data_IF_904474052654
#
_entry.id   IF_904474052654
#
_cell.length_a   1.000
_cell.length_b   1.000
_cell.length_c   1.000
_cell.angle_alpha   90.00
_cell.angle_beta   90.00
_cell.angle_gamma   90.00
#
_symmetry.space_group_name_H-M   'P 1'
#
loop_
_entity.id
_entity.type
_entity.pdbx_description
1 polymer ?
#
# COMPACT_ATOMS: atom_id res chain seq x y z
N UNK A 1 -0.84 0.18 24.94
CA UNK A 1 -0.04 0.19 24.02
C UNK A 1 0.04 -0.41 22.39
N UNK A 2 -0.42 -2.11 22.84
CA UNK A 2 -0.24 -2.24 21.46
C UNK A 2 -1.57 -1.44 20.52
N UNK A 3 -3.06 -1.01 20.99
CA UNK A 3 -3.70 -0.11 20.08
C UNK A 3 -3.67 0.53 19.53
N UNK A 4 -2.63 1.56 20.56
CA UNK A 4 -2.14 2.94 20.47
C UNK A 4 -0.73 2.68 18.82
N UNK A 5 -0.18 1.51 18.72
CA UNK A 5 0.63 0.87 17.83
C UNK A 5 0.11 0.80 16.56
N UNK A 6 -0.97 0.30 16.72
CA UNK A 6 -1.38 -0.23 15.70
C UNK A 6 -2.94 0.65 15.12
N UNK A 7 -3.10 1.77 15.75
CA UNK A 7 -4.02 2.95 14.74
C UNK A 7 -2.68 3.81 14.49
N UNK A 8 -1.68 3.76 15.53
CA UNK A 8 -0.45 4.98 14.52
C UNK A 8 0.04 4.43 13.61
N UNK A 9 0.21 3.16 13.48
CA UNK A 9 0.97 2.51 12.38
C UNK A 9 0.10 2.14 11.20
N UNK A 10 -1.50 2.23 11.08
CA UNK A 10 -2.22 2.51 10.34
C UNK A 10 -2.50 3.91 9.15
N UNK A 11 -2.92 4.93 10.58
CA UNK A 11 -2.32 6.32 9.92
C UNK A 11 -1.25 6.32 8.96
N UNK A 12 -0.36 5.89 9.94
CA UNK A 12 1.28 6.30 8.89
C UNK A 12 1.09 6.13 7.81
N UNK A 13 0.61 4.60 7.27
CA UNK A 13 0.36 3.43 6.19
C UNK A 13 -0.15 4.51 5.27
N UNK A 14 -1.49 4.68 5.55
CA UNK A 14 -2.53 5.19 5.15
C UNK A 14 -1.87 6.72 4.40
N UNK A 15 -1.20 7.91 5.39
CA UNK A 15 -0.62 9.10 4.70
C UNK A 15 0.65 8.58 3.87
N UNK A 16 1.47 7.51 3.98
CA UNK A 16 2.65 7.22 3.49
C UNK A 16 2.27 6.47 1.90
N UNK A 17 1.18 6.08 1.74
CA UNK A 17 0.41 5.85 0.42
C UNK A 17 -0.23 7.01 -0.31
N UNK A 18 -0.66 8.19 0.18
CA UNK A 18 -1.30 9.32 -0.17
C UNK A 18 -0.08 10.22 -0.66
N UNK A 19 1.22 10.50 0.20
CA UNK A 19 2.18 11.46 -0.18
C UNK A 19 2.96 10.48 -1.92
N UNK A 20 2.88 9.26 -1.64
CA UNK A 20 3.60 8.21 -2.68
C UNK A 20 2.40 8.76 -3.97
N UNK A 21 1.58 8.35 -3.77
CA UNK A 21 0.51 9.48 -5.08
C UNK A 21 0.82 10.62 -5.61
N UNK A 22 0.72 11.60 -4.61
CA UNK A 22 1.41 12.97 -5.11
C UNK A 22 2.44 13.15 -5.60
N UNK A 23 3.52 12.50 -4.83
CA UNK A 23 4.88 12.82 -4.94
C UNK A 23 4.76 12.20 -6.46
N UNK A 24 4.32 11.11 -7.06
CA UNK A 24 4.60 10.41 -8.28
C UNK A 24 3.92 11.05 -9.55
N UNK A 25 2.81 11.90 -9.29
CA UNK A 25 1.96 12.69 -9.98
C UNK A 25 2.94 13.88 -10.27
N UNK A 26 3.27 14.59 -9.22
CA UNK A 26 4.35 15.73 -9.56
C UNK A 26 5.85 15.34 -10.36
N UNK A 27 5.80 14.59 -10.55
CA UNK A 27 6.96 13.52 -10.53
C UNK A 27 6.64 13.80 -11.86
N UNK A 28 5.94 13.04 -12.87
CA UNK A 28 5.12 13.00 -14.26
C UNK A 28 5.47 13.90 -14.75
N UNK A 29 4.74 14.95 -14.15
CA UNK A 29 4.28 16.35 -14.87
C UNK A 29 6.08 17.10 -15.08
N UNK A 30 6.76 16.48 -13.99
CA UNK A 30 8.01 17.24 -14.31
C UNK A 30 8.78 16.71 -15.55
N UNK A 31 8.99 15.70 -15.53
CA UNK A 31 9.29 14.50 -16.69
C UNK A 31 8.42 14.70 -17.68
N UNK A 32 7.51 15.17 -17.67
CA UNK A 32 6.41 14.93 -18.98
C UNK A 32 5.94 13.90 -19.59
N UNK A 33 6.17 12.99 -18.74
CA UNK A 33 5.63 11.46 -18.85
C UNK A 33 3.95 11.58 -18.54
N UNK A 34 3.10 10.61 -19.37
CA UNK A 34 1.80 10.67 -19.07
C UNK A 34 1.54 10.28 -17.61
N UNK A 35 0.43 11.47 -16.64
CA UNK A 35 -0.04 11.71 -15.69
C UNK A 35 -0.71 10.15 -15.30
N UNK A 36 -1.45 10.03 -16.54
CA UNK A 36 -2.33 9.43 -16.54
C UNK A 36 -1.94 7.84 -16.32
N UNK A 37 -1.01 7.51 -16.66
CA UNK A 37 -0.09 5.95 -17.15
C UNK A 37 0.95 5.94 -15.24
N UNK A 38 1.73 7.48 -14.86
CA UNK A 38 1.92 6.88 -14.14
C UNK A 38 0.93 6.75 -12.80
N UNK A 39 -0.30 7.76 -12.45
CA UNK A 39 -1.04 7.46 -11.88
C UNK A 39 -1.55 6.13 -12.23
N UNK A 40 -1.78 5.44 -13.41
CA UNK A 40 -2.49 4.13 -13.58
C UNK A 40 -1.72 2.79 -12.72
N UNK A 41 -0.15 2.98 -12.89
CA UNK A 41 1.07 2.58 -12.47
C UNK A 41 1.11 2.48 -10.61
N UNK A 42 1.40 3.75 -10.43
CA UNK A 42 1.13 4.19 -8.79
C UNK A 42 -0.62 4.03 -8.16
N UNK A 43 -1.84 4.58 -8.43
CA UNK A 43 -2.34 4.20 -7.40
C UNK A 43 -2.49 2.66 -7.85
N UNK A 44 -2.49 1.65 -8.86
CA UNK A 44 -2.32 0.41 -8.90
C UNK A 44 -1.54 -0.43 -7.74
N UNK A 45 -0.23 0.54 -7.36
CA UNK A 45 0.77 -0.45 -6.69
C UNK A 45 0.80 0.48 -4.92
N UNK A 46 -0.38 1.83 -5.77
CA UNK A 46 -0.09 2.68 -3.92
C UNK A 46 -1.39 2.05 -2.72
N UNK A 47 -2.27 1.35 -3.76
CA UNK A 47 -3.65 1.14 -2.89
C UNK A 47 -2.94 -0.25 -2.22
N UNK A 48 -2.13 -1.06 -2.96
CA UNK A 48 -1.92 -2.51 -2.38
C UNK A 48 -0.42 -2.68 -1.51
N UNK A 49 0.08 -1.16 -1.61
CA UNK A 49 1.70 -1.16 -0.82
C UNK A 49 1.64 -1.45 0.70
N UNK A 50 0.26 -0.95 0.98
CA UNK A 50 0.16 -1.53 2.29
C UNK A 50 0.32 -2.68 2.77
N UNK A 51 -0.49 -3.67 2.53
CA UNK A 51 -0.54 -5.24 1.95
C UNK A 51 0.66 -5.42 2.19
N UNK A 52 1.26 -5.00 0.55
CA UNK A 52 2.73 -5.46 0.30
C UNK A 52 3.47 -5.59 1.61
N UNK A 53 3.91 -4.42 2.26
CA UNK A 53 4.46 -4.30 3.30
C UNK A 53 4.26 -5.01 4.93
N UNK A 54 3.17 -5.23 4.92
CA UNK A 54 2.39 -6.21 5.69
C UNK A 54 2.63 -7.54 5.51
N UNK A 55 2.70 -7.91 4.54
CA UNK A 55 2.81 -8.90 4.26
C UNK A 55 4.53 -9.45 3.93
N UNK A 56 5.48 -8.77 3.29
CA UNK A 56 6.94 -8.81 3.72
C UNK A 56 7.06 -8.73 5.43
N UNK A 57 6.65 -7.84 5.75
CA UNK A 57 7.21 -7.68 7.43
C UNK A 57 6.93 -9.18 8.67
N UNK A 58 5.41 -9.62 7.81
CA UNK A 58 4.78 -11.02 8.07
C UNK A 58 5.44 -12.43 8.09
N UNK A 59 6.23 -12.01 6.74
CA UNK A 59 7.24 -13.31 6.12
C UNK A 59 8.34 -13.00 7.05
N UNK A 60 9.02 -11.91 6.92
CA UNK A 60 10.16 -12.12 7.47
C UNK A 60 10.27 -12.18 8.88
N UNK A 61 9.17 -11.62 9.81
CA UNK A 61 8.84 -12.00 11.69
C UNK A 61 9.02 -13.87 11.78
N UNK A 62 8.96 -14.46 10.24
CA UNK A 62 8.00 -15.91 10.84
C UNK A 62 6.74 -16.30 10.92
N UNK A 63 6.31 -15.30 10.81
CA UNK A 63 4.07 -14.88 10.90
C UNK A 63 3.72 -15.56 9.26
N UNK A 64 4.06 -16.43 8.25
CA UNK A 64 3.95 -16.51 6.82
C UNK A 64 2.13 -16.76 6.64
N UNK A 65 1.56 -17.18 7.67
CA UNK A 65 -0.11 -17.42 7.42
C UNK A 65 -0.68 -15.96 7.49
N UNK A 66 -0.11 -15.31 7.89
CA UNK A 66 -0.45 -13.58 8.24
C UNK A 66 -0.52 -12.94 6.80
N UNK A 67 0.48 -13.62 6.45
CA UNK A 67 1.26 -12.80 4.87
C UNK A 67 0.11 -13.28 3.93
N UNK A 68 -0.06 -14.55 3.94
CA UNK A 68 -0.62 -15.04 2.81
C UNK A 68 -2.31 -14.65 3.29
N UNK A 69 -2.93 -14.72 5.04
CA UNK A 69 -3.81 -14.28 4.82
C UNK A 69 -4.85 -12.63 4.47
N UNK A 70 -3.15 -11.73 4.37
CA UNK A 70 -3.16 -10.66 4.50
C UNK A 70 -3.77 -10.79 2.28
N UNK A 71 -2.37 -11.06 1.53
CA UNK A 71 -2.92 -11.53 0.43
C UNK A 71 -4.03 -11.75 0.16
N UNK A 72 -3.93 -12.81 0.58
CA UNK A 72 -5.82 -13.59 0.09
C UNK A 72 -6.88 -12.85 0.21
N UNK A 73 -7.19 -12.42 1.71
CA UNK A 73 -7.90 -11.75 2.37
C UNK A 73 -8.31 -10.28 1.51
N UNK A 74 -7.51 -9.48 1.05
CA UNK A 74 -7.14 -8.15 0.44
C UNK A 74 -7.56 -8.59 -1.20
N UNK A 75 -7.25 -9.09 -1.59
CA UNK A 75 -7.91 -9.78 -3.20
C UNK A 75 -9.55 -9.89 -2.95
N UNK A 76 -9.70 -10.95 -1.99
CA UNK A 76 -11.23 -11.07 -2.16
C UNK A 76 -12.25 -9.98 -1.61
N UNK A 77 -11.26 -8.81 -0.76
CA UNK A 77 -12.62 -7.61 -0.49
C UNK A 77 -12.33 -6.68 -2.32
N UNK A 78 -11.22 -6.54 -2.41
CA UNK A 78 -10.98 -5.94 -3.73
C UNK A 78 -12.42 -6.51 -4.62
N UNK A 79 -12.52 -7.30 -5.03
CA UNK A 79 -13.29 -7.87 -6.02
C UNK A 79 -14.70 -7.83 -5.49
N UNK A 80 -15.26 -8.19 -4.21
CA UNK A 80 -16.61 -8.43 -3.43
C UNK A 80 -16.96 -7.50 -2.80
N UNK A 81 -16.21 -6.08 -2.68
CA UNK A 81 -16.69 -4.76 -1.96
C UNK A 81 -16.12 -3.69 -2.88
#
# INVERSE_FOLDING_TARGET
MAYIQLIGGLVLLFLGGEALLRGSIALSKKLGISTLLVSMVVVGFGTSAPEFLVSILAALNGAPNIALGNVVGSNIANILL
#
